data_IF_742006882273
#
_entry.id   IF_742006882273
#
_cell.length_a   1.000
_cell.length_b   1.000
_cell.length_c   1.000
_cell.angle_alpha   90.00
_cell.angle_beta   90.00
_cell.angle_gamma   90.00
#
_symmetry.space_group_name_H-M   'P 1'
#
loop_
_entity.id
_entity.type
_entity.pdbx_description
1 polymer ?
#
# COMPACT_ATOMS: atom_id res chain seq x y z
N UNK A 1 70.12 -4.73 24.64
CA UNK A 1 69.03 -5.66 23.64
C UNK A 1 67.89 -5.34 23.81
N UNK A 2 67.00 -4.72 23.83
CA UNK A 2 65.54 -4.81 23.76
C UNK A 2 64.88 -4.58 22.90
N UNK A 3 64.04 -5.89 22.62
CA UNK A 3 63.19 -6.22 21.39
C UNK A 3 61.90 -5.85 21.86
N UNK A 4 61.61 -4.78 21.18
CA UNK A 4 60.47 -4.02 21.18
C UNK A 4 59.39 -5.44 20.46
N UNK A 5 58.46 -5.70 20.67
CA UNK A 5 57.00 -6.31 20.79
C UNK A 5 56.09 -5.20 20.41
N UNK A 6 55.78 -4.94 18.92
CA UNK A 6 54.67 -3.91 18.72
C UNK A 6 53.37 -5.35 17.91
N UNK A 7 52.72 -4.93 18.52
CA UNK A 7 51.21 -5.33 18.82
C UNK A 7 50.62 -4.91 17.85
N UNK A 8 49.96 -5.01 16.57
CA UNK A 8 49.52 -4.66 16.06
C UNK A 8 47.92 -5.10 16.44
N UNK A 9 47.01 -3.65 16.83
CA UNK A 9 45.47 -4.06 16.82
C UNK A 9 44.79 -3.90 15.49
N UNK A 10 44.06 -5.18 15.32
CA UNK A 10 43.62 -5.16 14.02
C UNK A 10 42.10 -5.10 14.53
N UNK A 11 41.73 -3.62 14.80
CA UNK A 11 40.37 -3.22 14.44
C UNK A 11 39.17 -3.85 13.53
N UNK A 12 38.41 -5.02 13.00
CA UNK A 12 38.04 -5.41 12.77
C UNK A 12 36.15 -4.62 12.54
N UNK A 13 36.65 -3.97 11.63
CA UNK A 13 35.52 -3.11 11.53
C UNK A 13 34.41 -3.85 11.43
N UNK A 14 33.35 -4.56 11.64
CA UNK A 14 31.77 -5.34 11.32
C UNK A 14 31.23 -4.11 10.97
N UNK A 15 31.46 -3.71 9.87
CA UNK A 15 29.81 -3.05 9.15
C UNK A 15 28.41 -4.20 9.21
N UNK A 16 27.85 -3.87 10.03
CA UNK A 16 26.63 -4.42 10.36
C UNK A 16 25.54 -3.43 9.33
N UNK A 17 25.41 -4.69 8.19
CA UNK A 17 24.62 -3.54 7.00
C UNK A 17 23.16 -3.89 7.81
N UNK A 18 22.61 -2.35 8.47
CA UNK A 18 21.51 -2.44 8.55
C UNK A 18 20.44 -2.26 7.15
N UNK A 19 19.62 -3.38 7.29
CA UNK A 19 18.63 -3.75 5.92
C UNK A 19 17.61 -2.97 6.43
N UNK A 20 17.23 -2.21 5.70
CA UNK A 20 16.18 -0.97 6.03
C UNK A 20 14.77 -2.21 5.97
N UNK A 21 14.40 -1.75 7.14
CA UNK A 21 13.07 -2.32 7.78
C UNK A 21 11.94 -2.30 6.00
N UNK A 22 11.35 -3.08 6.22
CA UNK A 22 10.13 -2.94 4.60
C UNK A 22 9.03 -3.76 5.08
N UNK A 23 7.67 -3.94 4.47
CA UNK A 23 6.71 -4.27 4.95
C UNK A 23 6.76 -5.26 4.06
N UNK A 24 5.82 -6.38 4.67
CA UNK A 24 5.16 -7.75 3.94
C UNK A 24 3.83 -7.12 2.79
N UNK A 25 3.74 -7.10 1.82
CA UNK A 25 2.90 -7.00 1.50
C UNK A 25 2.35 -8.09 0.14
N UNK A 26 2.96 -9.46 0.96
CA UNK A 26 2.60 -10.65 0.01
C UNK A 26 1.62 -11.51 -0.13
N UNK A 27 0.37 -10.72 1.13
CA UNK A 27 -1.00 -11.04 0.95
C UNK A 27 -1.47 -10.76 -0.03
N UNK A 28 -1.33 -9.19 0.05
CA UNK A 28 -1.93 -8.27 -1.39
C UNK A 28 -1.21 -8.71 -2.67
N UNK A 29 -0.32 -8.56 -3.15
CA UNK A 29 0.67 -9.11 -4.14
C UNK A 29 -0.11 -10.43 -4.35
N UNK A 30 -0.50 -11.28 -3.59
CA UNK A 30 -1.32 -13.06 -3.65
C UNK A 30 -2.69 -12.62 -4.66
N UNK A 31 -2.92 -11.72 -3.49
CA UNK A 31 -4.76 -11.41 -4.05
C UNK A 31 -4.86 -10.36 -5.43
N UNK A 32 -3.68 -9.56 -5.91
CA UNK A 32 -3.95 -8.86 -7.34
C UNK A 32 -3.77 -9.60 -8.31
N UNK A 33 -2.80 -10.74 -7.89
CA UNK A 33 -1.91 -11.54 -9.20
C UNK A 33 -3.36 -12.27 -9.58
N UNK A 34 -4.48 -13.05 -8.26
CA UNK A 34 -5.19 -13.77 -8.72
C UNK A 34 -6.16 -13.25 -9.08
N UNK A 35 -6.67 -11.87 -8.73
CA UNK A 35 -7.97 -11.42 -8.96
C UNK A 35 -8.02 -10.34 -9.86
N UNK A 36 -6.84 -9.35 -10.27
CA UNK A 36 -6.83 -8.60 -11.35
C UNK A 36 -6.35 -8.89 -12.61
N UNK A 37 -7.40 -8.74 -13.42
CA UNK A 37 -7.40 -9.46 -14.80
C UNK A 37 -6.81 -8.41 -16.53
N UNK A 38 -5.96 -8.10 -16.86
CA UNK A 38 -5.97 -7.37 -17.85
C UNK A 38 -6.87 -7.57 -19.10
N UNK A 39 -7.21 -6.19 -19.08
CA UNK A 39 -8.71 -6.34 -20.69
C UNK A 39 -7.63 -5.29 -21.63
N UNK A 40 -8.55 -4.93 -22.60
CA UNK A 40 -8.10 -4.22 -23.68
C UNK A 40 -7.00 -4.38 -23.93
N UNK A 41 -6.17 -5.20 -24.04
CA UNK A 41 -5.00 -5.76 -24.75
C UNK A 41 -4.06 -5.07 -23.38
N UNK A 42 -4.24 -5.04 -22.35
CA UNK A 42 -3.41 -4.80 -21.50
C UNK A 42 -3.21 -3.39 -20.80
N UNK A 43 -3.96 -2.70 -21.36
CA UNK A 43 -3.87 -1.05 -21.43
C UNK A 43 -4.95 -0.31 -19.83
N UNK A 44 -5.79 -1.71 -19.68
CA UNK A 44 -6.58 -1.49 -18.43
C UNK A 44 -6.69 -2.93 -17.61
N UNK A 45 -7.40 -2.91 -16.17
CA UNK A 45 -7.33 -4.08 -15.58
C UNK A 45 -8.68 -4.14 -15.27
N UNK A 46 -9.51 -5.13 -14.81
CA UNK A 46 -11.01 -5.26 -14.20
C UNK A 46 -10.63 -6.46 -12.82
N UNK A 47 -10.98 -6.01 -12.08
CA UNK A 47 -11.29 -6.95 -10.62
C UNK A 47 -12.31 -7.62 -10.67
N UNK A 48 -11.57 -8.93 -10.46
CA UNK A 48 -12.82 -9.87 -10.60
C UNK A 48 -13.49 -10.08 -8.87
N UNK A 49 -14.52 -9.15 -8.58
CA UNK A 49 -15.24 -8.87 -7.05
C UNK A 49 -15.72 -10.13 -6.54
N UNK A 50 -16.47 -11.20 -7.38
CA UNK A 50 -16.98 -12.25 -7.04
C UNK A 50 -16.07 -13.62 -6.92
N UNK A 51 -14.44 -13.51 -7.03
CA UNK A 51 -13.43 -14.59 -6.76
C UNK A 51 -13.17 -13.78 -5.80
N UNK A 52 -13.06 -12.72 -5.50
CA UNK A 52 -12.47 -12.27 -4.17
C UNK A 52 -12.81 -12.63 -3.03
N UNK A 53 -14.23 -11.95 -3.60
CA UNK A 53 -15.06 -12.21 -2.21
C UNK A 53 -15.02 -13.53 -1.34
N UNK A 54 -15.07 -14.40 -2.07
CA UNK A 54 -14.17 -15.85 -2.09
C UNK A 54 -13.49 -16.32 -0.89
N UNK A 55 -12.37 -15.09 -1.35
CA UNK A 55 -11.51 -15.21 -0.62
C UNK A 55 -10.62 -13.83 0.24
N UNK A 56 -12.19 -13.02 0.49
CA UNK A 56 -12.40 -12.04 1.77
C UNK A 56 -11.38 -12.22 2.98
N UNK A 57 -11.43 -12.99 3.69
CA UNK A 57 -10.28 -13.54 4.58
C UNK A 57 -8.71 -13.30 4.55
N UNK A 58 -8.29 -13.56 3.28
CA UNK A 58 -6.75 -13.10 3.04
C UNK A 58 -7.01 -11.47 2.78
N UNK A 59 -7.55 -11.13 1.92
CA UNK A 59 -7.90 -9.68 2.05
C UNK A 59 -8.00 -8.70 3.60
N UNK A 60 -8.66 -9.43 4.32
CA UNK A 60 -8.88 -9.03 5.81
C UNK A 60 -7.77 -9.28 6.04
N UNK A 61 -7.13 -10.11 6.85
CA UNK A 61 -5.73 -10.71 7.32
C UNK A 61 -4.76 -9.42 6.72
N UNK A 62 -4.90 -9.10 5.61
CA UNK A 62 -3.89 -8.10 5.01
C UNK A 62 -4.20 -6.85 5.62
N UNK A 63 -5.49 -6.16 5.40
CA UNK A 63 -5.95 -4.92 6.00
C UNK A 63 -5.81 -5.12 7.61
N UNK A 64 -5.60 -5.72 8.31
CA UNK A 64 -5.01 -6.34 9.74
C UNK A 64 -3.62 -5.89 9.85
N UNK A 65 -3.66 -6.41 9.21
CA UNK A 65 -1.86 -6.00 9.51
C UNK A 65 -1.12 -4.60 8.84
N UNK A 66 -2.16 -4.02 7.70
CA UNK A 66 -1.75 -2.35 7.46
C UNK A 66 -2.22 -1.30 9.18
N UNK A 67 -3.30 -2.07 9.51
CA UNK A 67 -3.87 -1.45 10.27
C UNK A 67 -3.16 -1.68 12.05
N UNK A 68 -2.37 -2.88 12.27
CA UNK A 68 -1.46 -2.96 13.30
C UNK A 68 -0.13 -2.17 13.08
N UNK A 69 -0.04 -0.91 12.02
CA UNK A 69 1.45 -0.98 11.59
C UNK A 69 1.61 0.15 12.96
N UNK A 70 2.33 0.49 13.75
CA UNK A 70 2.36 1.78 14.68
C UNK A 70 2.91 2.83 13.84
N UNK A 71 2.96 4.09 13.98
CA UNK A 71 3.25 4.69 13.13
C UNK A 71 4.86 5.28 13.04
N UNK A 72 5.03 5.03 14.31
CA UNK A 72 6.80 5.07 14.40
C UNK A 72 7.28 3.92 13.85
N UNK A 73 6.98 2.75 13.63
CA UNK A 73 7.24 2.23 12.58
C UNK A 73 7.34 2.55 10.94
N UNK A 74 6.13 2.72 10.64
CA UNK A 74 5.89 3.42 9.59
C UNK A 74 7.10 4.69 8.98
N UNK A 75 7.54 5.29 9.88
CA UNK A 75 8.68 6.38 9.98
C UNK A 75 10.14 6.20 9.88
N UNK A 76 9.88 4.74 9.93
CA UNK A 76 11.44 4.25 10.07
C UNK A 76 11.26 3.75 8.62
N UNK A 77 10.12 3.21 7.87
CA UNK A 77 10.46 2.86 6.70
C UNK A 77 11.42 3.79 5.88
N UNK A 78 11.91 3.40 4.61
CA UNK A 78 12.70 4.37 3.61
C UNK A 78 11.35 5.27 2.94
N UNK A 79 11.80 6.30 2.46
CA UNK A 79 10.31 7.13 1.63
C UNK A 79 9.99 6.03 0.93
N UNK A 80 10.63 5.61 -0.21
CA UNK A 80 9.89 4.32 -1.45
C UNK A 80 9.00 3.70 -0.76
N UNK A 81 9.56 2.92 0.14
CA UNK A 81 9.01 2.45 1.44
C UNK A 81 7.56 2.61 1.69
N UNK A 82 7.79 3.61 2.40
CA UNK A 82 6.75 4.65 2.87
C UNK A 82 5.25 4.88 1.73
N UNK A 83 6.08 4.95 0.59
CA UNK A 83 5.54 5.14 -0.83
C UNK A 83 4.24 4.05 -0.94
N UNK A 84 4.95 3.08 -1.26
CA UNK A 84 4.49 1.80 -1.78
C UNK A 84 3.52 1.23 -0.49
N UNK A 85 3.72 1.77 0.79
CA UNK A 85 3.28 1.08 1.75
C UNK A 85 1.78 2.09 1.55
N UNK A 86 1.84 3.06 1.08
CA UNK A 86 -0.03 3.95 1.16
C UNK A 86 -0.41 4.33 0.09
N UNK A 87 0.22 3.32 -0.75
CA UNK A 87 -0.44 3.03 -2.46
C UNK A 87 -0.92 1.90 -2.12
N UNK A 88 -0.23 1.01 -1.85
CA UNK A 88 -1.19 -0.62 -1.28
C UNK A 88 -2.10 -0.42 -0.23
N UNK A 89 -1.93 0.55 0.65
CA UNK A 89 -3.11 0.34 1.76
C UNK A 89 -4.38 1.37 0.88
N UNK A 90 -4.17 2.55 -0.15
CA UNK A 90 -5.01 2.65 -0.53
C UNK A 90 -5.97 1.64 -1.45
N UNK A 91 -5.17 1.20 -2.01
CA UNK A 91 -6.09 0.48 -3.29
C UNK A 91 -6.75 -0.98 -2.29
N UNK A 92 -6.07 -1.33 -1.35
CA UNK A 92 -6.22 -2.56 -1.19
C UNK A 92 -7.95 -2.46 -0.19
N UNK A 93 -8.08 -1.12 0.58
CA UNK A 93 -8.87 -0.61 1.22
C UNK A 93 -10.28 -0.11 0.03
N UNK A 94 -10.27 0.48 -0.95
CA UNK A 94 -10.92 0.77 -2.35
C UNK A 94 -11.27 -0.20 -2.44
N UNK A 95 -10.80 -1.60 -2.67
CA UNK A 95 -11.00 -2.86 -2.67
C UNK A 95 -12.42 -3.56 -1.74
N UNK A 96 -11.64 -3.35 -0.19
CA UNK A 96 -12.93 -3.61 0.84
C UNK A 96 -13.47 -2.98 0.72
N UNK A 97 -13.95 -1.60 0.41
CA UNK A 97 -14.76 -0.73 0.23
C UNK A 97 -16.60 -1.36 -0.64
N UNK A 98 -15.79 -1.42 -1.82
CA UNK A 98 -16.22 -2.27 -2.63
C UNK A 98 -17.20 -3.50 -2.35
N UNK A 99 -16.00 -4.47 -1.30
CA UNK A 99 -16.88 -5.92 -1.37
C UNK A 99 -17.86 -5.76 -0.14
N UNK A 100 -17.60 -4.61 0.60
CA UNK A 100 -18.45 -4.27 1.24
C UNK A 100 -20.22 -4.39 1.32
N UNK A 101 -20.16 -4.05 0.22
CA UNK A 101 -21.74 -3.96 -0.39
C UNK A 101 -21.49 -5.14 -1.41
N UNK A 102 -21.22 -5.40 -1.92
CA UNK A 102 -20.97 -6.61 -3.08
C UNK A 102 -22.09 -7.86 -2.86
N UNK A 103 -22.72 -7.97 -3.90
CA UNK A 103 -22.75 -7.83 -4.87
C UNK A 103 -23.86 -6.68 -5.53
N UNK A 104 -24.58 -5.92 -4.36
CA UNK A 104 -25.59 -5.00 -4.58
C UNK A 104 -24.98 -3.83 -4.97
N UNK A 105 -24.03 -3.26 -5.17
CA UNK A 105 -23.06 -2.20 -5.60
C UNK A 105 -22.49 -2.10 -7.12
N UNK A 106 -23.53 -0.75 -7.75
CA UNK A 106 -22.72 -1.01 -9.81
C UNK A 106 -21.62 0.00 -9.61
N UNK A 107 -21.64 1.10 -8.66
CA UNK A 107 -20.77 1.96 -8.49
C UNK A 107 -20.13 1.76 -7.03
N UNK A 108 -18.97 2.36 -7.21
CA UNK A 108 -18.16 3.52 -5.61
C UNK A 108 -18.98 4.21 -5.77
N UNK A 109 -19.29 5.02 -6.42
CA UNK A 109 -20.07 6.57 -6.36
C UNK A 109 -21.52 6.06 -5.58
N UNK A 110 -22.19 5.00 -5.89
CA UNK A 110 -23.81 4.45 -4.93
C UNK A 110 -23.27 4.42 -3.33
N UNK A 111 -21.95 4.23 -2.81
CA UNK A 111 -21.52 3.75 -1.51
C UNK A 111 -21.32 5.22 -0.71
N UNK A 112 -21.83 5.75 -1.28
CA UNK A 112 -21.86 7.64 -0.95
C UNK A 112 -23.29 8.14 -0.30
N UNK A 113 -23.27 8.50 0.77
CA UNK A 113 -24.54 9.45 0.86
C UNK A 113 -25.12 10.49 0.30
N UNK A 114 -26.27 10.66 0.00
CA UNK A 114 -26.78 11.79 -0.71
C UNK A 114 -25.68 13.24 -0.75
N UNK A 115 -24.71 13.55 0.04
CA UNK A 115 -24.16 14.28 0.10
C UNK A 115 -22.60 14.36 0.70
N UNK A 116 -22.17 12.74 0.43
CA UNK A 116 -20.46 12.47 1.29
C UNK A 116 -20.27 11.40 -0.08
N UNK A 117 -18.98 11.61 -0.20
CA UNK A 117 -18.14 11.48 -1.43
C UNK A 117 -17.66 10.14 -0.48
N UNK A 118 -17.65 8.75 -0.88
CA UNK A 118 -17.38 7.38 -0.20
C UNK A 118 -16.13 7.23 0.03
N UNK A 119 -15.20 8.46 -0.63
CA UNK A 119 -13.74 8.60 -0.74
C UNK A 119 -13.37 9.10 0.57
N UNK A 120 -14.37 9.65 1.10
CA UNK A 120 -14.03 10.89 2.12
C UNK A 120 -14.81 10.38 3.62
N UNK A 121 -15.74 8.82 3.69
CA UNK A 121 -15.68 8.67 4.49
C UNK A 121 -14.67 8.06 5.54
N UNK A 122 -14.86 8.25 6.83
CA UNK A 122 -13.77 7.80 7.57
C UNK A 122 -13.80 6.58 8.11
N UNK A 123 -13.63 5.18 7.77
CA UNK A 123 -13.96 3.62 8.00
C UNK A 123 -12.35 3.04 8.04
N UNK A 124 -11.20 3.50 7.24
CA UNK A 124 -9.92 2.87 7.44
C UNK A 124 -9.21 2.96 8.80
N UNK A 125 -8.61 2.27 9.70
CA UNK A 125 -8.31 2.27 10.89
C UNK A 125 -6.67 2.46 10.38
N UNK A 126 -5.73 3.42 10.23
CA UNK A 126 -4.14 3.36 9.90
C UNK A 126 -3.51 4.46 11.04
N UNK A 127 -2.58 4.27 11.61
CA UNK A 127 -1.95 4.98 12.54
C UNK A 127 -2.51 5.07 14.32
N UNK A 128 -3.48 4.34 14.50
CA UNK A 128 -4.46 4.49 15.61
C UNK A 128 -5.46 5.11 15.00
N UNK A 129 -5.77 6.26 14.41
CA UNK A 129 -6.89 6.73 13.85
C UNK A 129 -7.67 6.07 12.73
N UNK A 130 -8.98 6.84 12.65
CA UNK A 130 -10.02 6.44 11.48
C UNK A 130 -9.65 7.39 10.56
N UNK A 131 -9.20 6.92 9.48
CA UNK A 131 -9.20 8.09 7.97
C UNK A 131 -9.75 7.43 7.11
N UNK A 132 -9.99 8.18 5.34
CA UNK A 132 -10.91 8.34 4.68
C UNK A 132 -9.34 8.05 3.72
N UNK A 133 -9.98 7.31 2.34
CA UNK A 133 -9.41 7.33 1.38
C UNK A 133 -8.53 8.42 0.75
N UNK A 134 -9.60 9.99 0.57
CA UNK A 134 -8.91 11.11 0.40
C UNK A 134 -7.64 11.47 1.44
N UNK A 135 -7.90 11.23 2.81
CA UNK A 135 -7.09 11.51 4.01
C UNK A 135 -5.62 11.17 3.33
N UNK A 136 -5.36 9.17 3.11
CA UNK A 136 -4.11 8.43 2.58
C UNK A 136 -3.94 9.35 1.14
N UNK A 137 -4.87 9.77 0.45
CA UNK A 137 -4.02 10.52 -1.09
C UNK A 137 -3.80 11.90 -0.88
N UNK A 138 -4.63 12.61 -0.64
CA UNK A 138 -4.33 13.90 -0.33
C UNK A 138 -3.40 14.67 0.23
N UNK A 139 -2.99 14.02 1.54
CA UNK A 139 -2.74 14.39 3.47
C UNK A 139 -1.43 13.40 3.34
N UNK A 140 -1.11 12.12 3.03
CA UNK A 140 -0.22 11.49 3.60
C UNK A 140 0.40 11.21 2.13
N UNK A 141 0.26 11.22 0.99
CA UNK A 141 1.07 10.86 -0.23
C UNK A 141 1.56 12.56 -0.89
N UNK A 142 0.37 13.29 -1.21
CA UNK A 142 0.51 14.47 -2.15
C UNK A 142 0.90 15.75 -0.93
N UNK A 143 0.04 15.84 -0.32
CA UNK A 143 -0.15 16.68 0.56
C UNK A 143 1.29 16.96 1.61
N UNK A 144 1.41 15.87 1.49
CA UNK A 144 2.71 15.96 2.99
C UNK A 144 4.21 16.27 2.18
N UNK A 145 4.37 17.20 0.96
CA UNK A 145 5.88 17.07 0.45
C UNK A 145 6.48 16.16 0.50
N UNK A 146 6.63 15.03 0.79
CA UNK A 146 7.86 13.93 1.00
C UNK A 146 7.76 13.22 -0.01
N UNK A 147 6.67 12.67 -0.80
CA UNK A 147 6.85 12.17 -2.01
C UNK A 147 6.79 13.37 -3.17
N UNK A 148 7.40 13.74 -3.79
CA UNK A 148 7.54 14.62 -5.33
C UNK A 148 7.16 13.63 -6.37
N UNK A 149 6.57 12.33 -6.66
CA UNK A 149 6.62 12.34 -7.80
C UNK A 149 4.88 12.16 -8.35
N UNK A 150 5.01 12.32 -9.55
CA UNK A 150 3.51 12.90 -10.27
C UNK A 150 3.39 11.57 -10.62
N UNK A 151 3.67 10.64 -10.74
CA UNK A 151 3.46 9.08 -11.04
C UNK A 151 2.25 8.40 -10.33
N UNK A 152 2.66 9.21 -8.83
CA UNK A 152 1.08 8.32 -7.78
C UNK A 152 0.21 9.07 -8.29
N UNK A 153 -0.54 9.59 -9.39
CA UNK A 153 -1.43 9.25 -9.91
C UNK A 153 -1.83 8.08 -10.82
N UNK A 154 -1.02 7.72 -11.12
CA UNK A 154 -1.21 6.37 -11.91
C UNK A 154 -1.17 5.12 -10.81
N UNK A 155 -1.28 5.20 -10.02
CA UNK A 155 -0.80 3.95 -9.08
C UNK A 155 -1.86 3.59 -8.00
N UNK A 156 -2.63 5.33 -7.64
CA UNK A 156 -4.16 4.58 -6.84
C UNK A 156 -5.37 4.48 -7.86
N UNK A 157 -5.97 3.32 -7.24
CA UNK A 157 -7.22 3.30 -8.18
C UNK A 157 -8.27 3.58 -7.16
N UNK A 158 -9.07 4.65 -7.33
CA UNK A 158 -10.49 5.02 -7.40
C UNK A 158 -11.75 4.34 -7.21
N UNK A 159 -11.81 3.27 -8.38
CA UNK A 159 -12.44 1.82 -8.64
C UNK A 159 -13.69 2.81 -9.30
N UNK A 160 -13.54 3.51 -10.35
CA UNK A 160 -14.41 4.68 -11.05
C UNK A 160 -13.77 4.52 -12.59
N UNK A 161 -14.74 4.20 -13.14
CA UNK A 161 -14.53 4.95 -15.04
C UNK A 161 -13.64 5.64 -15.07
N UNK A 162 -12.61 5.13 -16.11
CA UNK A 162 -11.38 6.62 -15.78
C UNK A 162 -10.29 6.66 -14.99
N UNK A 163 -10.51 6.08 -13.50
CA UNK A 163 -8.91 5.77 -12.62
C UNK A 163 -8.35 4.75 -13.51
N UNK A 164 -7.04 5.33 -12.83
CA UNK A 164 -5.82 4.27 -13.79
C UNK A 164 -5.89 2.85 -13.04
N UNK A 165 -5.86 1.78 -13.97
CA UNK A 165 -5.44 0.44 -13.71
C UNK A 165 -5.49 0.15 -12.23
N UNK A 166 -5.96 -0.79 -11.87
CA UNK A 166 -5.29 -1.46 -10.60
C UNK A 166 -4.05 -2.60 -11.15
N UNK A 167 -2.92 -2.15 -10.40
CA UNK A 167 -1.37 -3.41 -10.79
C UNK A 167 -1.88 -4.21 -10.35
N UNK A 168 -1.30 -5.60 -10.74
CA UNK A 168 -1.74 -6.93 -10.52
C UNK A 168 -0.37 -7.44 -9.79
N UNK A 169 0.21 -6.36 -9.38
CA UNK A 169 1.06 -6.53 -8.53
C UNK A 169 1.17 -5.63 -6.98
N UNK A 170 1.90 -6.06 -5.99
CA UNK A 170 2.04 -5.19 -4.91
C UNK A 170 2.89 -4.21 -5.21
N UNK A 171 2.82 -2.61 -4.98
CA UNK A 171 4.29 -1.62 -4.90
C UNK A 171 4.86 -2.05 -3.56
N UNK A 172 5.93 -1.87 -4.25
CA UNK A 172 7.23 -2.38 -3.48
C UNK A 172 8.30 -1.02 -3.49
N UNK A 173 9.01 -0.69 -2.39
CA UNK A 173 9.95 0.47 -2.30
C UNK A 173 11.02 0.52 -3.15
N UNK A 174 11.17 -0.85 -3.80
CA UNK A 174 12.02 -0.84 -5.22
C UNK A 174 11.18 -1.07 -6.04
N UNK A 175 10.05 -1.56 -6.42
CA UNK A 175 9.48 -1.56 -7.35
C UNK A 175 8.04 -0.54 -7.51
N UNK A 176 8.24 0.64 -7.28
CA UNK A 176 7.70 2.15 -7.94
C UNK A 176 7.09 2.03 -9.11
N UNK A 177 7.97 1.59 -10.12
CA UNK A 177 7.86 1.62 -11.26
C UNK A 177 7.00 0.78 -12.29
#
# INVERSE_FOLDING_TARGET
>A
MLKQLLAAFVIALCSSWVQAETFDHSLWDNLVKSHVVPIQGGSSTQVDYGALQQNRANLTAYLETLSALPRSRFDAFSKPEQLAFLINAYNAWTVELILSEYPDVESIKDLGGFFSSPWKEEFIPLFNDKVSLDYIEHDLIRGSGRYNDPRIHFAVNCASVGCPALREEAYTGSQLE
#
